data_IF_590095765458
#
_entry.id   IF_590095765458
#
_cell.length_a   1.000
_cell.length_b   1.000
_cell.length_c   1.000
_cell.angle_alpha   90.00
_cell.angle_beta   90.00
_cell.angle_gamma   90.00
#
_symmetry.space_group_name_H-M   'P 1'
#
loop_
_entity.id
_entity.type
_entity.pdbx_description
1 polymer ?
#
# COMPACT_ATOMS: atom_id res chain seq x y z
N UNK A 1 -16.46 -40.66 -42.30
CA UNK A 1 -16.71 -41.64 -41.56
C UNK A 1 -16.06 -41.79 -40.17
N UNK A 2 -16.47 -41.54 -38.82
CA UNK A 2 -15.21 -41.42 -37.66
C UNK A 2 -14.30 -40.24 -37.60
N UNK A 3 -14.25 -39.19 -36.82
CA UNK A 3 -14.50 -39.20 -35.08
C UNK A 3 -13.51 -39.34 -34.63
N UNK A 4 -12.60 -38.64 -33.73
CA UNK A 4 -12.27 -38.11 -32.10
C UNK A 4 -10.82 -37.10 -32.25
N UNK A 5 -11.24 -36.30 -31.51
CA UNK A 5 -11.18 -35.91 -30.29
C UNK A 5 -8.89 -35.73 -29.99
N UNK A 6 -8.69 -34.61 -29.16
CA UNK A 6 -9.00 -33.62 -27.96
C UNK A 6 -8.08 -33.05 -28.07
N UNK A 7 -8.42 -31.38 -27.69
CA UNK A 7 -7.46 -31.09 -26.53
C UNK A 7 -5.73 -30.21 -27.25
N UNK A 8 -5.78 -28.92 -27.29
CA UNK A 8 -6.08 -27.55 -26.27
C UNK A 8 -5.38 -27.50 -25.36
N UNK A 9 -4.28 -26.70 -25.60
CA UNK A 9 -3.32 -26.61 -24.59
C UNK A 9 -3.14 -25.25 -25.15
N UNK A 10 -3.87 -24.01 -24.88
CA UNK A 10 -3.39 -23.17 -24.90
C UNK A 10 -2.75 -22.82 -23.27
N UNK A 11 -1.51 -22.83 -23.35
CA UNK A 11 -0.67 -22.37 -21.85
C UNK A 11 -0.59 -20.85 -22.56
N UNK A 12 -1.70 -20.11 -21.92
CA UNK A 12 -1.50 -18.65 -21.72
C UNK A 12 -1.00 -18.38 -20.42
N UNK A 13 0.49 -18.36 -20.88
CA UNK A 13 1.29 -17.29 -20.07
C UNK A 13 0.84 -16.14 -19.37
N UNK A 14 -0.40 -15.82 -18.21
CA UNK A 14 -0.39 -15.02 -17.41
C UNK A 14 0.95 -15.01 -17.00
N UNK A 15 2.05 -14.29 -17.70
CA UNK A 15 2.39 -12.90 -16.67
C UNK A 15 1.81 -11.89 -16.68
N UNK A 16 1.41 -12.23 -14.66
CA UNK A 16 1.45 -11.36 -14.06
C UNK A 16 2.14 -10.53 -14.37
N UNK A 17 2.71 -9.12 -14.80
CA UNK A 17 3.43 -8.25 -14.74
C UNK A 17 3.21 -7.82 -12.80
N UNK A 18 4.30 -8.47 -12.60
CA UNK A 18 4.59 -7.95 -10.95
C UNK A 18 5.02 -6.69 -11.48
N UNK A 19 4.36 -5.41 -11.85
CA UNK A 19 4.90 -4.44 -11.71
C UNK A 19 5.62 -4.32 -10.10
N UNK A 20 7.01 -4.37 -10.24
CA UNK A 20 7.85 -3.99 -9.22
C UNK A 20 7.69 -2.36 -8.89
N UNK A 21 6.98 -2.10 -7.88
CA UNK A 21 6.57 -0.55 -7.48
C UNK A 21 8.06 -0.07 -7.04
N UNK A 22 9.29 -0.02 -7.52
CA UNK A 22 10.47 0.80 -6.83
C UNK A 22 10.10 2.06 -6.78
N UNK A 23 9.37 2.82 -6.06
CA UNK A 23 9.54 3.76 -5.40
C UNK A 23 10.64 4.36 -5.05
N UNK A 24 11.95 4.75 -5.61
CA UNK A 24 12.48 5.98 -4.92
C UNK A 24 12.42 6.60 -4.06
N UNK A 25 11.86 6.07 -2.66
CA UNK A 25 11.55 6.98 -1.71
C UNK A 25 12.86 7.48 -0.62
N UNK A 26 12.65 9.01 -0.07
CA UNK A 26 13.24 9.27 0.46
C UNK A 26 13.73 8.06 1.97
N UNK A 27 14.54 7.52 2.48
CA UNK A 27 14.52 7.23 4.12
C UNK A 27 13.65 8.16 4.78
N UNK A 28 13.87 8.90 4.86
CA UNK A 28 12.94 10.23 5.96
C UNK A 28 11.29 9.90 5.56
N UNK A 29 11.34 10.57 4.16
CA UNK A 29 10.09 9.94 4.05
C UNK A 29 9.20 8.56 4.59
N UNK A 30 9.75 7.49 4.41
CA UNK A 30 9.83 5.96 4.91
C UNK A 30 9.20 5.80 6.56
N UNK A 31 10.56 6.64 7.28
CA UNK A 31 11.02 7.07 8.48
C UNK A 31 9.53 7.75 9.44
N UNK A 32 9.49 8.93 8.16
CA UNK A 32 8.28 9.85 8.86
C UNK A 32 6.79 9.18 8.38
N UNK A 33 6.73 8.42 7.70
CA UNK A 33 5.11 7.72 7.42
C UNK A 33 5.16 6.13 8.70
N UNK A 34 6.79 5.55 9.05
CA UNK A 34 6.39 5.06 10.19
C UNK A 34 5.97 5.45 11.42
N UNK A 35 6.29 6.58 12.04
CA UNK A 35 6.50 7.28 12.80
C UNK A 35 4.83 8.07 12.87
N UNK A 36 4.17 8.63 11.97
CA UNK A 36 3.36 9.11 11.87
C UNK A 36 1.66 8.07 12.59
N UNK A 37 0.75 8.47 13.79
CA UNK A 37 -0.13 7.47 13.35
C UNK A 37 -1.59 8.70 12.84
N UNK A 38 -2.52 8.17 12.34
CA UNK A 38 -3.82 8.34 11.87
C UNK A 38 -4.74 7.59 12.21
N UNK A 39 -6.05 8.30 12.22
CA UNK A 39 -7.26 7.52 12.81
C UNK A 39 -8.35 8.53 12.09
N UNK A 40 -9.23 8.07 10.58
CA UNK A 40 -10.26 8.51 10.36
C UNK A 40 -10.86 8.17 9.41
N UNK A 41 -11.94 8.79 8.88
CA UNK A 41 -13.06 8.37 7.88
C UNK A 41 -12.60 9.22 6.84
N UNK A 42 -11.61 8.40 5.48
CA UNK A 42 -12.24 8.83 4.25
C UNK A 42 -12.59 9.67 3.86
N UNK A 43 -12.72 10.86 3.28
CA UNK A 43 -13.57 11.78 2.82
C UNK A 43 -13.39 12.15 1.33
N UNK A 44 -12.16 12.20 0.43
CA UNK A 44 -11.90 12.13 -0.54
C UNK A 44 -10.23 11.88 -1.21
N UNK A 45 -10.14 11.23 -2.04
CA UNK A 45 -8.92 11.32 -2.85
C UNK A 45 -8.10 12.30 -3.05
N UNK A 46 -7.09 12.83 -3.33
CA UNK A 46 -6.69 13.97 -3.99
C UNK A 46 -5.10 13.76 -4.37
N UNK A 47 -4.99 14.40 -5.53
CA UNK A 47 -2.95 15.12 -6.12
C UNK A 47 -3.57 16.40 -6.12
N UNK A 48 -2.22 16.61 -5.68
CA UNK A 48 -1.98 18.05 -5.46
C UNK A 48 -1.35 19.24 -7.40
N UNK A 49 -1.33 17.53 -8.14
CA UNK A 49 -0.83 17.78 -9.24
C UNK A 49 -1.78 17.36 -10.23
N UNK A 50 -2.38 18.52 -11.03
CA UNK A 50 -2.85 18.45 -12.52
C UNK A 50 -2.87 16.94 -13.51
N UNK A 51 -4.12 16.11 -13.77
CA UNK A 51 -3.80 14.76 -14.37
C UNK A 51 -2.85 13.79 -13.72
N UNK A 52 -2.42 13.45 -12.72
CA UNK A 52 -1.82 12.91 -11.86
C UNK A 52 -3.10 12.10 -10.95
N UNK A 53 -3.11 10.44 -10.70
CA UNK A 53 -3.87 9.38 -9.93
C UNK A 53 -3.80 10.40 -8.60
N UNK A 54 -4.73 9.88 -7.59
CA UNK A 54 -4.65 10.53 -6.26
C UNK A 54 -3.50 9.56 -5.50
N UNK A 55 -3.04 10.44 -4.70
CA UNK A 55 -1.54 10.20 -4.60
C UNK A 55 -1.78 10.17 -2.69
N UNK A 56 -2.78 10.46 -2.39
CA UNK A 56 -3.18 11.03 -0.78
C UNK A 56 -4.88 10.63 -0.61
N UNK A 57 -5.01 10.36 0.58
CA UNK A 57 -6.52 10.35 1.16
C UNK A 57 -6.94 11.43 2.44
N UNK A 58 -7.98 12.10 2.42
CA UNK A 58 -8.18 12.97 2.97
C UNK A 58 -8.91 12.56 3.96
N UNK A 59 -8.83 12.67 4.96
CA UNK A 59 -9.63 12.14 6.44
C UNK A 59 -10.96 13.29 7.09
N UNK A 60 -11.92 13.19 7.20
CA UNK A 60 -12.31 14.09 8.13
C UNK A 60 -12.09 14.73 9.47
N UNK A 61 -11.29 14.29 10.12
CA UNK A 61 -10.54 15.56 10.77
C UNK A 61 -9.77 16.24 10.32
N UNK A 62 -9.63 16.36 9.02
CA UNK A 62 -8.40 17.14 8.12
C UNK A 62 -7.08 16.60 8.58
N UNK A 63 -6.60 15.24 8.41
CA UNK A 63 -5.85 14.80 8.90
C UNK A 63 -5.46 13.86 7.50
N UNK A 64 -4.12 13.41 5.96
CA UNK A 64 -4.10 13.03 5.10
C UNK A 64 -3.21 11.60 5.72
N UNK A 65 -3.51 10.17 4.59
CA UNK A 65 -2.97 9.12 4.82
C UNK A 65 -1.97 9.45 4.23
N UNK A 66 -0.79 9.23 4.85
CA UNK A 66 0.29 8.97 4.42
C UNK A 66 0.84 7.83 4.78
N UNK A 67 1.61 7.54 3.00
CA UNK A 67 2.35 6.09 3.06
C UNK A 67 3.05 6.12 1.83
N UNK A 68 3.85 5.10 1.40
CA UNK A 68 4.64 4.89 0.42
C UNK A 68 3.83 3.81 -0.80
N UNK A 69 3.45 3.65 -0.04
CA UNK A 69 2.18 2.06 -1.11
C UNK A 69 1.24 2.55 -1.43
N UNK A 70 1.27 3.38 -2.54
CA UNK A 70 0.00 3.57 -3.22
C UNK A 70 -0.84 3.05 -3.52
N UNK A 71 -1.01 1.52 -4.13
CA UNK A 71 -1.89 0.64 -3.70
C UNK A 71 -3.06 0.71 -2.60
N UNK A 72 -2.36 1.03 -1.51
CA UNK A 72 -3.37 1.68 -0.82
C UNK A 72 -3.98 2.83 -0.94
N UNK A 73 -3.57 3.93 -0.87
CA UNK A 73 -4.90 4.87 -1.59
C UNK A 73 -5.33 4.37 -2.86
N UNK A 74 -5.15 3.98 -3.94
CA UNK A 74 -5.96 3.36 -4.68
C UNK A 74 -7.52 2.53 -4.82
N UNK A 75 -6.71 1.54 -3.75
CA UNK A 75 -7.95 0.92 -2.90
C UNK A 75 -9.35 1.38 -2.05
N UNK A 76 -8.52 2.77 -1.40
CA UNK A 76 -9.18 3.10 -0.47
C UNK A 76 -10.66 4.09 -0.73
N UNK A 77 -11.79 3.50 -0.54
CA UNK A 77 -13.06 4.83 -1.21
C UNK A 77 -13.57 5.39 0.37
N UNK A 78 -14.54 6.75 -0.42
CA UNK A 78 -14.66 7.21 0.62
C UNK A 78 -15.82 6.84 1.26
N UNK A 79 -15.83 6.81 2.72
CA UNK A 79 -16.83 6.00 4.18
C UNK A 79 -15.92 5.08 4.41
N UNK A 80 -14.58 4.75 3.96
CA UNK A 80 -13.74 3.71 4.69
C UNK A 80 -13.22 4.66 6.06
N UNK A 81 -13.05 3.55 7.23
CA UNK A 81 -12.30 4.08 7.85
C UNK A 81 -10.56 3.43 8.08
N UNK A 82 -10.00 4.61 8.66
CA UNK A 82 -8.50 4.08 8.17
C UNK A 82 -7.69 4.33 9.48
N UNK A 83 -7.05 3.15 10.11
CA UNK A 83 -6.43 3.55 11.39
C UNK A 83 -5.08 2.90 11.35
N UNK A 84 -3.79 3.89 11.57
CA UNK A 84 -2.55 3.88 11.56
C UNK A 84 -2.10 3.67 12.93
N UNK A 85 -1.50 2.61 14.25
CA UNK A 85 -0.30 3.24 15.02
C UNK A 85 0.65 4.17 14.35
N UNK A 86 1.41 5.00 15.36
CA UNK A 86 2.73 5.45 15.64
C UNK A 86 3.50 4.50 15.59
N UNK A 87 4.85 4.81 15.09
CA UNK A 87 6.03 4.12 15.11
C UNK A 87 5.32 2.25 15.07
N UNK A 88 4.44 1.88 14.14
CA UNK A 88 4.20 1.10 13.28
C UNK A 88 4.13 1.22 11.77
N UNK A 89 4.38 -0.19 11.61
CA UNK A 89 4.19 -0.29 9.42
C UNK A 89 2.93 -0.73 9.10
N UNK A 90 1.77 -1.23 10.15
CA UNK A 90 0.56 -1.66 9.57
C UNK A 90 -0.52 -0.25 9.16
N UNK A 91 -1.15 -0.11 8.21
CA UNK A 91 -2.11 0.24 7.76
C UNK A 91 -3.58 -0.55 8.05
N UNK A 92 -4.77 -0.27 9.05
CA UNK A 92 -5.86 -1.02 8.87
C UNK A 92 -6.66 -0.48 8.15
N UNK A 93 -7.68 -0.66 7.30
CA UNK A 93 -8.64 -0.63 6.62
C UNK A 93 -9.95 -0.85 6.80
N UNK A 94 -10.98 -0.55 7.32
CA UNK A 94 -12.34 -0.72 7.70
C UNK A 94 -12.86 -0.09 6.50
N UNK A 95 -13.64 -1.61 5.87
CA UNK A 95 -14.76 -0.98 4.83
C UNK A 95 -15.89 -0.71 5.03
N UNK A 96 -16.92 0.86 4.89
CA UNK A 96 -17.18 1.09 5.52
C UNK A 96 -19.07 0.34 5.89
N UNK A 97 -19.64 -0.68 5.12
CA UNK A 97 -20.15 -1.24 5.16
C UNK A 97 -19.96 -3.11 6.01
N UNK A 98 -18.64 -2.97 6.05
CA UNK A 98 -18.56 -4.64 6.14
C UNK A 98 -17.68 -4.98 7.76
N UNK A 99 -17.99 -5.63 8.03
CA UNK A 99 -17.19 -6.36 9.60
C UNK A 99 -15.91 -7.07 9.61
N UNK A 100 -15.01 -6.81 7.69
CA UNK A 100 -13.93 -7.10 7.41
C UNK A 100 -13.28 -5.50 7.43
N UNK A 101 -11.59 -5.70 7.42
CA UNK A 101 -10.58 -5.23 7.64
C UNK A 101 -9.54 -5.53 6.63
N UNK A 102 -8.76 -4.73 6.10
CA UNK A 102 -7.66 -5.24 5.51
C UNK A 102 -6.34 -4.42 6.07
N UNK A 103 -5.18 -5.24 5.87
CA UNK A 103 -4.23 -4.81 6.86
C UNK A 103 -3.14 -4.71 5.16
N UNK A 104 -2.60 -3.73 5.72
CA UNK A 104 -1.61 -3.46 4.77
C UNK A 104 -0.45 -3.13 5.53
N UNK A 105 0.66 -3.57 4.42
CA UNK A 105 2.33 -2.73 5.20
C UNK A 105 2.38 -1.41 4.11
N UNK A 106 3.65 -0.55 5.11
CA UNK A 106 4.39 0.08 4.29
C UNK A 106 5.47 -0.78 3.70
N UNK A 107 5.75 -0.01 2.39
CA UNK A 107 6.79 -1.02 1.52
C UNK A 107 8.30 -0.34 2.20
N UNK A 108 8.98 -1.01 2.96
CA UNK A 108 10.22 -1.04 3.09
C UNK A 108 11.66 -1.40 2.63
N UNK A 109 11.91 -0.80 1.15
CA UNK A 109 13.21 -1.67 0.52
C UNK A 109 14.35 -2.21 1.48
N UNK A 110 15.22 -2.95 0.85
CA UNK A 110 16.43 -3.10 1.35
C UNK A 110 16.90 -1.76 1.57
N UNK A 111 16.92 -0.99 0.33
CA UNK A 111 18.20 0.00 0.06
C UNK A 111 17.98 0.87 1.46
N UNK A 112 16.79 1.09 2.09
CA UNK A 112 15.89 1.88 2.76
C UNK A 112 16.07 1.67 4.21
N UNK A 113 16.27 0.37 4.30
CA UNK A 113 16.43 -0.98 5.84
C UNK A 113 18.34 -0.36 6.13
N UNK A 114 18.58 -0.68 4.96
CA UNK A 114 20.28 -0.54 5.22
C UNK A 114 21.27 0.77 5.45
N UNK A 115 20.21 2.10 4.88
CA UNK A 115 20.65 3.50 4.86
C UNK A 115 20.83 3.40 6.50
N UNK A 116 22.06 4.59 6.50
CA UNK A 116 22.43 5.22 7.75
C UNK A 116 21.62 5.62 8.73
N UNK A 117 20.70 6.47 7.48
CA UNK A 117 19.35 6.89 8.51
C UNK A 117 18.37 6.50 8.67
N UNK A 118 18.10 4.87 8.63
CA UNK A 118 16.98 3.86 9.27
C UNK A 118 17.23 3.39 10.18
N UNK A 119 16.46 3.69 11.45
CA UNK A 119 16.45 3.47 12.68
C UNK A 119 16.73 1.89 12.80
N UNK A 120 18.13 1.81 13.64
CA UNK A 120 19.07 0.75 13.54
C UNK A 120 17.53 -0.42 14.50
N UNK A 121 16.95 -0.15 15.64
CA UNK A 121 16.27 -0.38 16.36
C UNK A 121 14.98 -1.78 15.72
N UNK A 122 14.67 -0.97 13.80
CA UNK A 122 13.36 -1.02 12.98
C UNK A 122 14.39 -2.52 12.13
N UNK A 123 14.96 -2.33 11.91
CA UNK A 123 15.57 -3.27 10.91
C UNK A 123 15.05 -4.79 11.17
N UNK A 124 14.80 -5.18 12.56
CA UNK A 124 14.18 -6.71 12.14
C UNK A 124 12.97 -6.41 12.98
N UNK A 125 12.12 -5.37 13.14
CA UNK A 125 11.17 -5.10 13.56
C UNK A 125 9.62 -5.77 12.82
N UNK A 126 10.17 -6.24 11.66
CA UNK A 126 8.83 -6.05 10.64
C UNK A 126 8.97 -6.85 9.49
N UNK A 127 8.26 -8.31 8.52
CA UNK A 127 8.82 -8.88 7.88
C UNK A 127 9.40 -8.12 6.88
N UNK A 128 10.42 -8.56 6.05
CA UNK A 128 10.66 -7.75 4.83
C UNK A 128 9.37 -8.19 4.01
N UNK A 129 8.97 -7.15 3.29
CA UNK A 129 7.72 -7.08 2.52
C UNK A 129 8.18 -6.71 1.03
N UNK A 130 8.22 -8.09 0.26
CA UNK A 130 8.40 -8.64 -0.75
C UNK A 130 7.47 -8.98 -1.53
N UNK A 131 6.86 -7.74 -2.57
CA UNK A 131 5.85 -8.21 -3.35
C UNK A 131 6.26 -9.08 -4.35
#
# INVERSE_FOLDING_TARGET
MKLLKVFGFAVMMLCNSCEEFDTMTSTEFVVNGIEAGFNGVVVKKISYRENVPPVQALLKNGDTVFTNNLLIIQKLETGDSVIKKSNDNIIRVYKGNELKFESYFMYISERVRNSAYFPKQWVKKWPDTTF
#
